data_IF_102508065356
#
_entry.id   IF_102508065356
#
_cell.length_a   1.000
_cell.length_b   1.000
_cell.length_c   1.000
_cell.angle_alpha   90.00
_cell.angle_beta   90.00
_cell.angle_gamma   90.00
#
_symmetry.space_group_name_H-M   'P 1'
#
loop_
_entity.id
_entity.type
_entity.pdbx_description
1 polymer ?
#
# COMPACT_ATOMS: atom_id res chain seq x y z
N UNK A 1 -48.45 -54.05 48.14
CA UNK A 1 -48.08 -52.53 49.15
C UNK A 1 -46.55 -52.03 49.23
N UNK A 2 -46.62 -51.15 47.85
CA UNK A 2 -45.78 -50.24 48.40
C UNK A 2 -46.59 -49.18 47.29
N UNK A 3 -46.57 -47.71 48.26
CA UNK A 3 -47.33 -46.65 47.20
C UNK A 3 -46.15 -45.53 47.06
N UNK A 4 -46.19 -44.84 46.12
CA UNK A 4 -46.03 -43.57 45.69
C UNK A 4 -44.30 -42.89 45.96
N UNK A 5 -43.78 -42.39 45.61
CA UNK A 5 -44.63 -40.92 45.14
C UNK A 5 -43.73 -40.11 43.92
N UNK A 6 -44.54 -39.46 43.07
CA UNK A 6 -44.52 -38.11 42.17
C UNK A 6 -42.56 -37.87 41.68
N UNK A 7 -42.90 -37.48 40.36
CA UNK A 7 -42.60 -36.71 39.27
C UNK A 7 -43.08 -36.96 37.91
N UNK A 8 -44.27 -35.99 37.29
CA UNK A 8 -44.23 -34.81 36.89
C UNK A 8 -44.03 -34.85 35.47
N UNK A 9 -44.91 -34.02 34.41
CA UNK A 9 -45.03 -33.44 32.98
C UNK A 9 -44.24 -34.18 32.49
N UNK A 10 -44.59 -34.73 31.45
CA UNK A 10 -45.22 -34.13 30.18
C UNK A 10 -44.64 -34.08 29.08
N UNK A 11 -44.84 -33.88 27.72
CA UNK A 11 -44.57 -33.58 26.35
C UNK A 11 -43.29 -34.56 25.55
N UNK A 12 -43.95 -34.90 24.51
CA UNK A 12 -44.15 -34.26 23.17
C UNK A 12 -42.94 -34.33 22.76
N UNK A 13 -41.89 -34.84 21.34
CA UNK A 13 -43.06 -35.01 19.86
C UNK A 13 -41.80 -35.55 18.87
N UNK A 14 -42.26 -36.55 18.14
CA UNK A 14 -41.86 -36.16 16.90
C UNK A 14 -40.26 -36.62 15.74
N UNK A 15 -39.73 -37.52 15.64
CA UNK A 15 -39.22 -37.61 14.43
C UNK A 15 -39.58 -36.18 13.23
N UNK A 16 -37.67 -35.28 13.37
CA UNK A 16 -37.96 -35.03 11.82
C UNK A 16 -36.09 -35.32 11.58
N UNK A 17 -36.52 -36.17 10.58
CA UNK A 17 -35.16 -36.04 10.20
C UNK A 17 -34.86 -35.36 9.00
N UNK A 18 -33.64 -34.52 9.55
CA UNK A 18 -33.61 -33.18 8.71
C UNK A 18 -32.10 -33.89 8.16
N UNK A 19 -31.85 -33.66 7.19
CA UNK A 19 -30.72 -34.02 6.43
C UNK A 19 -29.56 -32.44 6.71
N UNK A 20 -28.55 -32.58 7.96
CA UNK A 20 -28.02 -31.83 7.85
C UNK A 20 -27.03 -31.77 6.21
N UNK A 21 -27.52 -30.98 5.50
CA UNK A 21 -26.53 -30.45 4.31
C UNK A 21 -24.99 -29.95 5.26
N UNK A 22 -23.93 -30.69 4.96
CA UNK A 22 -22.84 -30.02 5.33
C UNK A 22 -22.23 -28.65 4.53
N UNK A 23 -22.34 -27.51 5.48
CA UNK A 23 -22.19 -26.26 4.84
C UNK A 23 -20.53 -26.81 4.05
N UNK A 24 -20.53 -25.86 3.12
CA UNK A 24 -18.86 -25.87 2.26
C UNK A 24 -18.07 -25.28 2.94
N UNK A 25 -17.17 -26.37 3.72
CA UNK A 25 -16.37 -25.52 4.54
C UNK A 25 -15.42 -24.21 3.82
N UNK A 26 -14.72 -23.20 4.54
CA UNK A 26 -14.88 -22.05 4.09
C UNK A 26 -13.11 -22.16 2.96
N UNK A 27 -13.21 -22.18 1.99
CA UNK A 27 -11.89 -22.11 0.97
C UNK A 27 -10.75 -21.42 1.86
N UNK A 28 -10.29 -22.22 2.10
CA UNK A 28 -8.90 -21.43 2.90
C UNK A 28 -7.76 -20.76 1.77
N UNK A 29 -8.12 -19.51 1.45
CA UNK A 29 -7.05 -19.32 0.52
C UNK A 29 -5.79 -19.49 1.00
N UNK A 30 -5.04 -20.00 0.70
CA UNK A 30 -3.64 -20.49 0.94
C UNK A 30 -2.63 -18.87 1.16
N UNK A 31 -2.19 -18.29 2.50
CA UNK A 31 -1.40 -16.73 2.32
C UNK A 31 -0.02 -17.04 1.50
N UNK A 32 -0.56 -17.55 0.39
CA UNK A 32 0.61 -17.76 -0.50
C UNK A 32 0.74 -16.24 -1.97
N UNK A 33 1.76 -16.02 -1.98
CA UNK A 33 1.59 -15.58 -3.35
C UNK A 33 2.11 -13.66 -2.61
N UNK A 34 2.89 -13.10 -3.27
CA UNK A 34 4.01 -11.75 -3.28
C UNK A 34 2.80 -10.85 -2.50
N UNK A 35 1.59 -10.71 -2.53
CA UNK A 35 0.70 -9.94 -2.10
C UNK A 35 0.28 -10.09 -0.63
N UNK A 36 0.20 -11.42 -0.25
CA UNK A 36 0.15 -11.96 1.19
C UNK A 36 1.47 -11.72 2.27
N UNK A 37 2.64 -11.51 1.70
CA UNK A 37 3.96 -11.57 2.32
C UNK A 37 3.54 -10.30 3.11
N UNK A 38 4.55 -9.76 3.92
CA UNK A 38 5.27 -8.58 5.02
C UNK A 38 5.73 -7.77 3.78
N UNK A 39 5.44 -5.84 3.76
CA UNK A 39 5.54 -5.29 3.21
C UNK A 39 7.30 -5.07 3.53
N UNK A 40 8.25 -5.66 4.12
CA UNK A 40 9.82 -5.41 3.59
C UNK A 40 10.16 -6.46 3.02
N UNK A 41 9.98 -7.42 3.10
CA UNK A 41 10.49 -8.54 2.39
C UNK A 41 9.25 -8.39 1.14
N UNK A 42 8.32 -7.94 1.10
CA UNK A 42 8.23 -7.34 -0.40
C UNK A 42 8.94 -6.76 -1.60
N UNK A 43 8.90 -5.48 -0.66
CA UNK A 43 9.95 -4.38 -1.11
C UNK A 43 11.40 -4.87 -1.45
N UNK A 44 12.12 -5.93 -0.67
CA UNK A 44 13.49 -6.39 -0.90
C UNK A 44 13.33 -7.34 -1.90
N UNK A 45 12.49 -8.35 -1.95
CA UNK A 45 12.25 -9.56 -3.33
C UNK A 45 12.27 -8.64 -4.58
N UNK A 46 11.52 -7.27 -4.49
CA UNK A 46 10.78 -6.26 -5.93
C UNK A 46 12.34 -5.57 -6.14
N UNK A 47 13.38 -5.28 -5.18
CA UNK A 47 14.53 -4.28 -5.13
C UNK A 47 15.77 -5.33 -5.87
N UNK A 48 15.28 -6.57 -5.16
CA UNK A 48 16.42 -7.59 -6.14
C UNK A 48 16.04 -8.06 -7.50
N UNK A 49 14.67 -7.81 -7.45
CA UNK A 49 14.59 -8.32 -9.09
C UNK A 49 14.66 -7.33 -9.91
N UNK A 50 14.39 -6.46 -9.52
CA UNK A 50 14.96 -4.84 -10.53
C UNK A 50 16.45 -4.94 -10.97
N UNK A 51 17.05 -5.20 -9.63
CA UNK A 51 18.90 -4.81 -9.80
C UNK A 51 18.92 -6.56 -10.56
N UNK A 52 18.62 -7.76 -10.54
CA UNK A 52 19.23 -8.88 -11.30
C UNK A 52 18.37 -8.54 -12.59
N UNK A 53 17.31 -7.51 -13.17
CA UNK A 53 16.88 -7.72 -14.03
C UNK A 53 17.80 -6.71 -14.67
N UNK A 54 18.32 -5.84 -14.65
CA UNK A 54 19.89 -4.76 -14.83
C UNK A 54 20.72 -5.55 -14.82
N UNK A 55 21.56 -6.40 -14.07
CA UNK A 55 22.73 -7.24 -14.66
C UNK A 55 22.65 -8.44 -15.37
N UNK A 56 21.30 -8.94 -15.62
CA UNK A 56 21.17 -9.73 -16.33
C UNK A 56 20.81 -9.09 -17.87
N UNK A 57 20.45 -7.98 -18.41
CA UNK A 57 20.53 -7.10 -19.52
C UNK A 57 18.59 -7.36 -20.06
N UNK A 58 17.73 -7.62 -18.88
CA UNK A 58 16.78 -8.25 -19.65
C UNK A 58 15.97 -6.51 -19.30
N UNK A 59 16.57 -5.66 -18.61
CA UNK A 59 15.60 -4.51 -18.51
C UNK A 59 16.44 -3.54 -19.24
N UNK A 60 15.46 -2.49 -19.77
CA UNK A 60 15.42 -1.17 -21.01
C UNK A 60 16.64 -0.62 -19.72
N UNK A 61 17.47 -0.16 -20.36
CA UNK A 61 18.49 1.11 -19.59
C UNK A 61 18.49 2.34 -20.40
N UNK A 62 17.83 3.18 -19.70
CA UNK A 62 17.56 4.59 -20.39
C UNK A 62 18.93 5.21 -20.57
N UNK A 63 19.56 5.83 -21.94
CA UNK A 63 20.73 6.66 -22.11
C UNK A 63 20.33 8.14 -21.59
N UNK A 64 21.39 8.72 -21.06
CA UNK A 64 21.09 10.21 -20.77
C UNK A 64 20.97 11.01 -21.90
N UNK A 65 20.80 10.47 -23.55
CA UNK A 65 20.09 11.13 -24.66
C UNK A 65 18.71 10.75 -24.76
N UNK A 66 18.36 9.29 -24.25
CA UNK A 66 16.76 9.21 -24.44
C UNK A 66 16.13 10.00 -23.72
N UNK A 67 16.56 10.00 -21.74
CA UNK A 67 16.42 10.73 -21.18
C UNK A 67 15.62 12.13 -21.40
N UNK A 68 16.67 12.75 -22.14
CA UNK A 68 16.57 14.41 -22.49
C UNK A 68 15.84 13.96 -23.27
N UNK A 69 15.18 13.43 -24.96
CA UNK A 69 14.54 13.42 -25.31
C UNK A 69 13.27 13.34 -25.38
N UNK A 70 13.02 12.10 -24.22
CA UNK A 70 11.81 11.93 -23.46
C UNK A 70 11.52 13.07 -22.32
N UNK A 71 12.23 13.63 -22.16
CA UNK A 71 11.47 14.64 -21.18
C UNK A 71 11.69 16.30 -21.96
N UNK A 72 12.30 16.03 -23.39
CA UNK A 72 11.67 17.26 -24.12
C UNK A 72 10.53 17.21 -24.74
N UNK A 73 10.27 15.67 -25.18
CA UNK A 73 8.89 15.80 -25.72
C UNK A 73 7.50 15.59 -25.08
N UNK A 74 7.69 15.22 -23.52
CA UNK A 74 6.85 15.15 -22.30
C UNK A 74 6.65 17.14 -22.03
N UNK A 75 8.08 17.89 -22.18
CA UNK A 75 8.21 19.55 -21.92
C UNK A 75 6.86 19.81 -23.00
N UNK A 76 7.43 19.00 -24.53
CA UNK A 76 6.57 19.91 -25.72
C UNK A 76 5.09 19.67 -25.04
N UNK A 77 5.00 18.69 -24.70
CA UNK A 77 3.45 18.24 -24.80
C UNK A 77 2.84 18.81 -23.56
N UNK A 78 3.16 19.42 -23.19
CA UNK A 78 2.34 20.01 -21.36
C UNK A 78 3.22 21.27 -21.71
N UNK A 79 3.44 21.79 -22.57
CA UNK A 79 3.84 23.61 -22.70
C UNK A 79 3.07 24.01 -23.20
N UNK A 80 2.28 23.16 -24.27
CA UNK A 80 0.81 23.95 -25.37
C UNK A 80 -0.37 24.72 -24.08
N UNK A 81 -0.06 24.40 -23.06
CA UNK A 81 -1.58 25.45 -22.07
C UNK A 81 -0.28 25.96 -20.85
N UNK A 82 -0.37 27.53 -21.81
CA UNK A 82 0.40 28.70 -20.92
C UNK A 82 0.34 28.34 -19.54
N UNK A 83 -1.45 28.90 -19.58
CA UNK A 83 -1.75 29.18 -18.17
C UNK A 83 -1.65 28.11 -17.24
N UNK A 84 -1.80 26.77 -17.22
CA UNK A 84 -1.56 25.78 -16.62
C UNK A 84 0.43 25.27 -15.92
N UNK A 85 0.79 26.06 -17.33
CA UNK A 85 2.10 26.08 -17.07
C UNK A 85 2.69 27.80 -16.18
N UNK A 86 2.08 28.59 -15.63
CA UNK A 86 2.22 30.20 -15.33
C UNK A 86 1.12 29.27 -14.14
N UNK A 87 0.34 29.25 -13.35
CA UNK A 87 0.04 28.27 -12.14
C UNK A 87 0.82 27.34 -11.68
N UNK A 88 1.44 26.66 -12.49
CA UNK A 88 2.66 25.24 -11.95
C UNK A 88 3.73 26.18 -11.43
N UNK A 89 4.21 27.04 -12.10
CA UNK A 89 5.38 27.62 -12.07
C UNK A 89 5.35 28.79 -10.64
N UNK A 90 3.99 29.56 -10.45
CA UNK A 90 3.89 29.88 -9.15
C UNK A 90 3.40 29.18 -8.05
N UNK A 91 3.35 28.25 -7.67
CA UNK A 91 2.95 27.28 -6.93
C UNK A 91 4.42 26.65 -6.51
N UNK A 92 5.35 26.27 -7.40
CA UNK A 92 6.62 26.29 -7.13
C UNK A 92 7.61 27.54 -6.60
N UNK A 93 7.49 28.55 -6.93
CA UNK A 93 7.76 29.85 -6.36
C UNK A 93 7.40 30.14 -4.73
N UNK A 94 5.89 30.10 -4.78
CA UNK A 94 5.11 30.23 -3.65
C UNK A 94 5.98 28.85 -2.58
N UNK A 95 6.21 27.87 -3.15
CA UNK A 95 6.55 26.24 -2.12
C UNK A 95 8.08 27.01 -1.84
N UNK A 96 8.81 27.30 -2.89
CA UNK A 96 10.47 27.67 -2.57
C UNK A 96 10.48 29.54 -1.39
N UNK A 97 9.97 30.13 -2.00
CA UNK A 97 9.48 31.35 -1.11
C UNK A 97 9.31 30.90 0.41
N UNK A 98 8.00 29.96 0.61
CA UNK A 98 7.80 29.53 2.15
C UNK A 98 8.84 28.86 2.23
N UNK A 99 9.44 27.81 2.28
CA UNK A 99 10.74 26.89 2.28
C UNK A 99 11.76 27.68 2.72
N UNK A 100 12.08 29.18 2.21
CA UNK A 100 12.99 29.86 2.21
C UNK A 100 12.88 30.97 3.46
N UNK A 101 11.56 31.21 3.75
CA UNK A 101 10.88 32.04 5.16
C UNK A 101 11.50 30.98 6.02
N UNK A 102 10.43 30.37 6.51
CA UNK A 102 10.88 29.02 7.46
C UNK A 102 12.45 28.82 7.79
N UNK A 103 13.28 28.80 6.69
CA UNK A 103 14.85 28.70 7.03
C UNK A 103 15.56 29.94 8.20
N UNK A 104 14.55 31.00 7.07
CA UNK A 104 14.93 32.13 7.88
C UNK A 104 14.85 32.61 9.52
N UNK A 105 13.60 31.97 9.42
CA UNK A 105 12.75 32.08 11.01
C UNK A 105 12.75 31.06 11.91
N UNK A 106 14.12 29.99 11.34
CA UNK A 106 14.37 29.08 12.46
C UNK A 106 15.37 30.12 13.26
N UNK A 107 14.79 29.96 14.67
CA UNK A 107 16.70 30.27 15.43
C UNK A 107 17.61 29.76 15.45
N UNK A 108 18.39 29.86 15.35
CA UNK A 108 20.21 29.23 15.44
C UNK A 108 19.93 28.75 16.26
N UNK A 109 20.94 26.71 15.72
CA UNK A 109 20.73 25.66 16.64
C UNK A 109 21.73 26.46 18.22
N UNK A 110 21.68 26.23 19.18
CA UNK A 110 22.25 26.60 20.52
C UNK A 110 23.89 26.33 20.22
N UNK A 111 24.49 26.96 20.48
CA UNK A 111 26.27 26.16 20.25
C UNK A 111 26.06 25.19 21.00
N UNK A 112 26.78 24.18 20.11
CA UNK A 112 26.89 23.13 21.07
C UNK A 112 28.13 23.19 21.45
N UNK A 113 27.80 23.06 23.28
CA UNK A 113 29.46 23.31 23.70
C UNK A 113 30.41 22.02 23.38
N UNK A 114 31.28 22.35 23.38
CA UNK A 114 32.55 21.36 22.78
C UNK A 114 32.86 20.69 24.23
N UNK A 115 33.40 19.81 24.59
CA UNK A 115 34.25 19.12 25.61
C UNK A 115 35.47 19.95 25.84
#
# INVERSE_FOLDING_TARGET
MNVYDQNAHALHTLSETTEYAAAPAPKRTSRRGFASMDRSRQREIASAGGRAAHERGTAHTFTSEEARDAGRKGGVSISRDREHMAAIGRKGGEARGASAKRTADQPAPPPQQQP
#
